data_IF_481533814947
#
_entry.id   IF_481533814947
#
_cell.length_a   1.000
_cell.length_b   1.000
_cell.length_c   1.000
_cell.angle_alpha   90.00
_cell.angle_beta   90.00
_cell.angle_gamma   90.00
#
_symmetry.space_group_name_H-M   'P 1'
#
loop_
_entity.id
_entity.type
_entity.pdbx_description
1 polymer ?
#
# COMPACT_ATOMS: atom_id res chain seq x y z
N UNK A 1 -1.95 -23.48 -5.98
CA UNK A 1 -1.26 -22.29 -5.36
C UNK A 1 -2.18 -21.66 -4.58
N UNK A 2 -1.59 -22.11 -3.08
CA UNK A 2 -1.97 -21.45 -2.15
C UNK A 2 -1.76 -20.21 -1.93
N UNK A 3 -3.14 -19.00 -1.18
CA UNK A 3 -2.18 -17.84 -1.07
C UNK A 3 -2.68 -17.39 0.59
N UNK A 4 -1.72 -17.81 1.33
CA UNK A 4 -2.00 -17.14 2.72
C UNK A 4 -1.44 -15.79 3.11
N UNK A 5 -2.69 -15.38 3.80
CA UNK A 5 -2.25 -13.91 4.12
C UNK A 5 -1.84 -14.19 5.72
N UNK A 6 -0.48 -13.45 6.51
CA UNK A 6 -0.54 -13.56 7.90
C UNK A 6 0.12 -11.81 8.15
N UNK A 7 -0.64 -11.42 9.71
CA UNK A 7 -0.17 -10.76 10.13
C UNK A 7 1.73 -10.32 9.83
N UNK A 8 2.10 -9.10 9.75
CA UNK A 8 3.65 -9.01 9.77
C UNK A 8 4.04 -8.34 11.16
N UNK A 9 5.02 -9.29 11.93
CA UNK A 9 4.94 -8.67 12.90
C UNK A 9 6.83 -7.75 12.91
N UNK A 10 7.32 -7.55 14.29
CA UNK A 10 8.70 -6.96 14.32
C UNK A 10 9.53 -8.33 14.13
N UNK A 11 9.31 -8.88 14.21
CA UNK A 11 10.18 -10.43 13.83
C UNK A 11 10.43 -10.74 11.92
N UNK A 12 9.44 -9.88 11.82
CA UNK A 12 9.59 -9.66 10.02
C UNK A 12 9.93 -8.60 9.16
N UNK A 13 10.37 -7.58 10.02
CA UNK A 13 11.11 -6.05 9.73
C UNK A 13 11.77 -6.10 8.69
N UNK A 14 12.84 -6.97 8.93
CA UNK A 14 13.90 -7.31 7.84
C UNK A 14 13.70 -7.56 6.35
N UNK A 15 12.77 -8.73 5.94
CA UNK A 15 11.96 -9.27 5.04
C UNK A 15 11.09 -8.20 4.56
N UNK A 16 10.45 -7.44 5.44
CA UNK A 16 9.66 -6.53 5.05
C UNK A 16 10.07 -4.98 4.71
N UNK A 17 11.18 -4.79 5.12
CA UNK A 17 12.26 -3.64 4.53
C UNK A 17 12.70 -4.61 3.08
N UNK A 18 13.16 -5.59 3.34
CA UNK A 18 13.89 -6.12 1.93
C UNK A 18 12.48 -5.93 0.49
N UNK A 19 11.36 -6.64 0.73
CA UNK A 19 10.36 -6.76 0.06
C UNK A 19 9.53 -5.47 -0.22
N UNK A 20 9.54 -4.48 0.55
CA UNK A 20 9.49 -3.12 0.11
C UNK A 20 10.07 -2.24 -0.83
N UNK A 21 11.62 -2.18 -0.43
CA UNK A 21 12.48 -1.87 -1.49
C UNK A 21 12.36 -2.52 -2.68
N UNK A 22 12.29 -3.72 -2.77
CA UNK A 22 12.55 -4.32 -4.33
C UNK A 22 11.06 -3.86 -5.11
N UNK A 23 9.95 -4.23 -4.40
CA UNK A 23 8.52 -3.49 -5.02
C UNK A 23 8.26 -2.33 -5.40
N UNK A 24 9.03 -1.34 -4.43
CA UNK A 24 9.08 -0.14 -4.79
C UNK A 24 9.95 0.40 -5.85
N UNK A 25 10.94 0.17 -5.60
CA UNK A 25 11.96 0.04 -6.80
C UNK A 25 11.21 -0.09 -8.48
N UNK A 26 11.08 -1.46 -8.40
CA UNK A 26 10.53 -2.00 -9.86
C UNK A 26 9.36 -1.52 -9.91
N UNK A 27 8.53 -0.19 -9.13
CA UNK A 27 7.65 0.46 -9.69
C UNK A 27 7.96 1.55 -10.11
N UNK A 28 9.13 2.40 -9.41
CA UNK A 28 9.31 3.87 -9.89
C UNK A 28 10.77 3.58 -10.60
N UNK A 29 11.56 2.71 -10.70
CA UNK A 29 12.72 2.62 -11.60
C UNK A 29 12.56 3.62 -13.02
N UNK A 30 13.10 4.31 -13.34
CA UNK A 30 13.13 5.18 -14.40
C UNK A 30 12.06 6.54 -14.44
N UNK A 31 11.54 6.83 -13.47
CA UNK A 31 10.54 8.09 -12.88
C UNK A 31 11.09 9.19 -12.31
N UNK A 32 12.22 8.53 -12.18
CA UNK A 32 13.15 9.73 -11.00
C UNK A 32 14.29 9.91 -11.15
N UNK A 33 15.31 10.74 -10.52
CA UNK A 33 17.19 10.34 -10.76
C UNK A 33 17.48 9.24 -9.89
N UNK A 34 18.13 8.10 -9.90
CA UNK A 34 19.01 7.30 -9.14
C UNK A 34 19.38 7.51 -7.96
N UNK A 35 19.82 8.84 -7.58
CA UNK A 35 19.79 9.34 -6.20
C UNK A 35 19.04 10.01 -5.25
N UNK A 36 17.93 10.04 -6.18
CA UNK A 36 16.55 10.17 -5.46
C UNK A 36 15.51 9.10 -5.28
N UNK A 37 16.18 8.47 -5.97
CA UNK A 37 15.58 6.65 -5.75
C UNK A 37 16.28 6.28 -4.43
N UNK A 38 17.67 5.64 -4.22
CA UNK A 38 17.98 5.71 -3.61
C UNK A 38 17.98 6.66 -1.89
N UNK A 39 18.20 7.65 -1.97
CA UNK A 39 17.41 8.41 -0.95
C UNK A 39 16.44 8.28 -0.12
N UNK A 40 14.94 8.57 -1.09
CA UNK A 40 14.05 7.95 -0.85
C UNK A 40 13.80 6.32 -0.27
N UNK A 41 14.41 5.58 -0.96
CA UNK A 41 14.68 4.20 -0.13
C UNK A 41 14.65 3.93 1.16
N UNK A 42 16.62 4.24 1.18
CA UNK A 42 17.06 4.99 2.72
C UNK A 42 16.45 5.10 3.49
N UNK A 43 15.48 6.58 3.46
CA UNK A 43 14.52 6.98 4.35
C UNK A 43 13.59 6.29 4.60
N UNK A 44 12.73 6.34 4.00
CA UNK A 44 11.22 5.56 4.12
C UNK A 44 10.64 3.93 4.54
N UNK A 45 12.37 2.72 3.96
CA UNK A 45 12.32 1.71 3.81
C UNK A 45 13.43 1.04 4.36
N UNK A 46 14.34 1.65 5.39
CA UNK A 46 14.93 0.88 5.74
C UNK A 46 14.91 0.08 6.85
N UNK A 47 15.75 -0.34 7.82
CA UNK A 47 14.89 -1.35 8.86
C UNK A 47 13.95 -0.35 10.23
N UNK A 48 14.72 0.54 10.95
CA UNK A 48 14.54 1.31 11.77
C UNK A 48 13.16 2.03 11.55
N UNK A 49 12.72 2.74 9.93
CA UNK A 49 11.56 3.03 9.66
C UNK A 49 10.33 2.09 9.66
N UNK A 50 10.91 0.69 9.05
CA UNK A 50 9.98 0.14 9.26
C UNK A 50 9.23 -0.70 10.34
N UNK A 51 10.13 -1.20 11.49
CA UNK A 51 10.55 -1.36 12.33
C UNK A 51 9.19 -0.42 13.33
N UNK A 52 9.29 1.01 13.51
CA UNK A 52 8.58 1.97 13.70
C UNK A 52 7.45 2.15 13.56
N UNK A 53 6.97 1.79 11.98
CA UNK A 53 5.48 1.66 11.54
C UNK A 53 5.20 0.32 12.04
N UNK A 54 5.94 -0.76 12.10
CA UNK A 54 5.40 -1.56 12.53
C UNK A 54 4.77 -2.02 13.88
N UNK A 55 5.37 -0.63 14.83
CA UNK A 55 5.03 -0.58 16.32
C UNK A 55 3.99 0.51 16.33
N UNK A 56 3.19 1.18 15.14
CA UNK A 56 1.92 1.57 15.84
C UNK A 56 0.83 1.12 15.49
N UNK A 57 0.14 1.23 16.43
CA UNK A 57 -0.86 0.75 16.89
C UNK A 57 -2.17 0.96 15.71
N UNK A 58 -2.27 1.66 14.65
CA UNK A 58 -2.97 2.01 13.74
C UNK A 58 -2.54 1.68 12.62
N UNK A 59 -1.65 1.13 12.28
CA UNK A 59 -1.06 0.62 10.90
C UNK A 59 -0.73 -0.76 10.49
N UNK A 60 -1.51 -1.52 10.48
CA UNK A 60 -1.52 -2.80 9.66
C UNK A 60 -0.69 -3.07 8.43
N UNK A 61 -0.05 -4.27 8.85
CA UNK A 61 0.94 -4.85 7.88
C UNK A 61 0.48 -6.41 7.55
N UNK A 62 0.45 -6.98 6.65
CA UNK A 62 0.24 -8.43 6.50
C UNK A 62 0.87 -8.82 5.33
N UNK A 63 0.99 -9.93 5.27
CA UNK A 63 2.32 -10.59 3.95
C UNK A 63 1.23 -11.47 3.14
N UNK A 64 1.56 -11.69 2.06
CA UNK A 64 0.65 -12.64 0.85
C UNK A 64 1.99 -13.60 0.41
N UNK A 65 2.24 -14.82 1.49
CA UNK A 65 2.76 -16.09 1.38
C UNK A 65 2.53 -17.20 0.28
N UNK A 66 3.37 -17.56 -0.31
CA UNK A 66 3.50 -18.48 -1.33
C UNK A 66 3.98 -19.50 -0.82
N UNK A 67 4.01 -20.41 -0.36
CA UNK A 67 5.08 -21.50 0.21
C UNK A 67 6.24 -21.62 1.19
N UNK A 68 5.19 -20.75 2.17
CA UNK A 68 5.95 -19.48 3.15
C UNK A 68 7.37 -18.59 2.94
N UNK A 69 6.90 -18.21 1.84
CA UNK A 69 7.60 -17.17 1.47
C UNK A 69 7.00 -15.74 1.08
N UNK A 70 7.26 -15.00 1.61
CA UNK A 70 6.21 -13.42 1.26
C UNK A 70 6.86 -12.95 -0.07
N UNK A 71 5.78 -12.93 -0.94
CA UNK A 71 5.54 -12.72 -2.59
C UNK A 71 4.65 -11.42 -2.80
N UNK A 72 4.15 -10.98 -1.94
CA UNK A 72 3.50 -9.47 -1.30
C UNK A 72 3.36 -8.90 -0.35
N UNK A 73 2.97 -7.52 -0.04
CA UNK A 73 2.16 -7.33 0.92
C UNK A 73 1.39 -6.38 0.93
N UNK A 74 0.52 -5.92 2.01
CA UNK A 74 -0.61 -4.76 2.30
C UNK A 74 -0.27 -3.75 3.24
N UNK A 75 -0.28 -2.55 3.70
CA UNK A 75 -0.53 -1.70 4.55
C UNK A 75 -1.54 -0.61 4.31
N UNK A 76 -2.07 -0.50 5.44
CA UNK A 76 -3.36 0.01 5.98
C UNK A 76 -3.48 0.49 7.02
N UNK A 77 -3.89 1.93 7.03
CA UNK A 77 -3.75 2.89 8.37
C UNK A 77 -5.06 3.45 8.48
N UNK A 78 -5.30 3.91 9.88
CA UNK A 78 -6.29 4.28 10.41
C UNK A 78 -5.68 5.63 11.15
N UNK A 79 -5.93 6.53 10.01
CA UNK A 79 -5.09 7.60 10.61
C UNK A 79 -6.29 8.68 10.21
N UNK A 80 -7.35 8.80 9.67
CA UNK A 80 -8.40 9.82 8.78
C UNK A 80 -9.14 11.16 9.43
N UNK A 81 -8.77 10.98 10.66
CA UNK A 81 -9.07 12.34 11.38
C UNK A 81 -8.21 13.16 10.90
N UNK A 82 -6.61 13.21 10.52
CA UNK A 82 -5.79 13.49 9.82
C UNK A 82 -6.00 14.36 8.65
N UNK A 83 -7.27 13.75 7.84
CA UNK A 83 -7.29 14.02 6.65
C UNK A 83 -8.59 14.78 6.54
N UNK A 84 -8.39 16.28 6.24
CA UNK A 84 -9.59 16.97 6.00
C UNK A 84 -11.01 16.39 4.93
N UNK A 85 -11.01 16.02 3.76
CA UNK A 85 -11.63 15.49 3.14
C UNK A 85 -12.41 13.97 3.84
N UNK A 86 -12.06 13.01 4.44
CA UNK A 86 -12.20 12.11 4.70
C UNK A 86 -12.84 11.80 6.31
N UNK A 87 -12.46 12.67 6.88
CA UNK A 87 -12.43 12.62 8.23
C UNK A 87 -13.60 12.59 9.22
N UNK A 88 -14.79 12.69 8.45
CA UNK A 88 -16.15 12.66 8.60
C UNK A 88 -16.39 11.61 8.58
N UNK A 89 -16.14 10.26 8.00
CA UNK A 89 -16.36 9.24 8.08
C UNK A 89 -15.04 8.26 8.96
N UNK A 90 -15.71 6.89 9.56
CA UNK A 90 -14.62 5.91 9.49
C UNK A 90 -14.21 5.32 8.50
N UNK A 91 -12.65 5.91 8.63
CA UNK A 91 -11.98 5.45 7.09
C UNK A 91 -10.90 4.54 7.14
N UNK A 92 -10.40 4.02 6.19
CA UNK A 92 -9.09 3.17 6.45
C UNK A 92 -8.45 3.77 5.15
N UNK A 93 -6.78 3.30 5.49
CA UNK A 93 -6.30 3.82 3.85
C UNK A 93 -5.72 2.53 3.89
N UNK A 94 -5.91 2.53 2.37
CA UNK A 94 -4.77 1.54 1.92
C UNK A 94 -3.39 2.71 1.31
N UNK A 95 -2.56 2.30 2.46
CA UNK A 95 -1.37 3.31 1.90
C UNK A 95 -0.47 2.51 0.73
N UNK A 96 -0.17 0.88 1.11
CA UNK A 96 0.54 0.25 0.37
C UNK A 96 -0.21 -0.81 -0.36
N UNK A 97 -0.09 -1.38 -1.41
CA UNK A 97 0.11 -2.84 -1.76
C UNK A 97 0.90 -3.39 -3.24
N UNK A 98 1.63 -3.96 -2.83
CA UNK A 98 2.88 -4.42 -3.59
C UNK A 98 2.93 -5.43 -3.60
N UNK A 99 3.67 -6.20 -4.78
CA UNK A 99 3.32 -7.46 -5.29
C UNK A 99 4.86 -7.52 -6.18
N UNK A 100 5.67 -8.36 -6.22
CA UNK A 100 6.77 -9.24 -6.53
C UNK A 100 6.43 -9.35 -7.89
N UNK A 101 7.00 -9.00 -8.91
CA UNK A 101 6.79 -8.70 -10.55
C UNK A 101 6.43 -10.04 -11.16
N UNK A 102 7.10 -11.41 -10.75
CA UNK A 102 7.03 -12.72 -10.95
C UNK A 102 5.71 -13.24 -10.24
N UNK A 103 4.78 -12.53 -9.77
CA UNK A 103 3.83 -12.93 -8.78
C UNK A 103 2.42 -12.23 -9.57
N UNK A 104 2.51 -11.28 -10.68
CA UNK A 104 1.56 -10.58 -10.96
C UNK A 104 0.88 -11.42 -12.34
N UNK A 105 -0.34 -11.14 -11.93
CA UNK A 105 -1.67 -11.44 -12.45
C UNK A 105 -1.78 -12.77 -12.13
N UNK A 106 -1.32 -13.84 -10.86
CA UNK A 106 -1.73 -14.84 -10.56
C UNK A 106 -2.92 -14.43 -9.18
N UNK A 107 -3.35 -13.75 -8.88
CA UNK A 107 -4.51 -13.32 -7.83
C UNK A 107 -4.09 -13.11 -6.91
N UNK A 108 -2.52 -12.48 -6.21
CA UNK A 108 -2.19 -12.14 -5.01
C UNK A 108 -2.50 -10.78 -4.97
N UNK A 109 -2.64 -9.88 -5.52
CA UNK A 109 -3.23 -8.55 -5.45
C UNK A 109 -4.79 -8.80 -5.13
N UNK A 110 -5.50 -9.70 -5.66
CA UNK A 110 -7.12 -9.64 -5.22
C UNK A 110 -7.20 -10.26 -3.72
N UNK A 111 -6.51 -10.97 -3.87
CA UNK A 111 -6.19 -11.94 -2.34
C UNK A 111 -6.35 -11.00 -1.43
N UNK A 112 -5.09 -10.17 -1.34
CA UNK A 112 -4.96 -9.05 -0.83
C UNK A 112 -5.32 -8.17 -0.42
N UNK A 113 -6.77 -7.55 -1.87
CA UNK A 113 -7.45 -6.89 -1.59
C UNK A 113 -9.14 -7.24 -1.21
N UNK A 114 -9.74 -8.50 -1.16
CA UNK A 114 -10.67 -9.18 -0.41
C UNK A 114 -10.41 -9.05 1.16
N UNK A 115 -9.11 -9.44 1.41
CA UNK A 115 -8.85 -9.60 2.82
C UNK A 115 -8.86 -8.19 3.65
N UNK A 116 -8.46 -7.03 3.15
CA UNK A 116 -8.62 -5.50 3.70
C UNK A 116 -10.17 -5.21 3.34
N UNK A 117 -11.12 -5.42 2.07
CA UNK A 117 -12.17 -4.83 2.82
C UNK A 117 -12.81 -5.85 4.08
N UNK A 118 -12.71 -7.43 3.96
CA UNK A 118 -13.28 -8.37 5.12
C UNK A 118 -12.73 -7.63 6.25
N UNK A 119 -11.36 -6.92 6.50
CA UNK A 119 -11.40 -6.34 7.65
C UNK A 119 -11.62 -5.13 7.58
N UNK A 120 -12.24 -4.56 6.83
CA UNK A 120 -12.60 -3.26 6.97
C UNK A 120 -14.03 -3.12 7.47
N UNK A 121 -14.87 -3.99 6.65
CA UNK A 121 -16.36 -4.26 6.77
C UNK A 121 -16.72 -5.04 8.30
N UNK A 122 -15.55 -5.79 8.98
CA UNK A 122 -15.58 -6.25 10.15
C UNK A 122 -15.48 -4.96 11.07
N UNK A 123 -14.49 -4.81 10.91
CA UNK A 123 -14.54 -3.35 12.18
C UNK A 123 -15.09 -2.31 11.75
N UNK A 124 -15.99 -2.18 10.72
CA UNK A 124 -17.29 -1.17 10.87
C UNK A 124 -16.35 0.61 9.86
N UNK A 125 -15.65 0.01 9.41
CA UNK A 125 -15.16 1.12 8.37
C UNK A 125 -16.29 1.69 7.31
N UNK A 126 -16.43 2.69 7.06
CA UNK A 126 -17.46 3.28 6.40
C UNK A 126 -16.71 3.52 4.80
N UNK A 127 -15.17 3.64 4.90
CA UNK A 127 -14.44 4.33 3.85
C UNK A 127 -13.43 4.20 3.47
N UNK A 128 -13.26 3.14 2.74
CA UNK A 128 -12.05 2.92 2.22
C UNK A 128 -11.60 3.45 1.07
N UNK A 129 -10.19 4.24 1.27
CA UNK A 129 -9.64 5.25 0.19
C UNK A 129 -8.21 4.94 0.30
N UNK A 130 -7.82 5.63 -0.98
CA UNK A 130 -6.16 5.31 -1.05
C UNK A 130 -5.64 6.47 -2.10
N UNK A 131 -4.20 6.79 -1.89
CA UNK A 131 -3.62 7.42 -2.95
C UNK A 131 -2.64 6.89 -3.95
N UNK A 132 -3.05 7.08 -5.61
CA UNK A 132 -2.20 5.88 -6.65
C UNK A 132 -1.69 6.94 -7.50
N UNK A 133 -0.40 6.97 -7.56
CA UNK A 133 0.39 7.52 -8.40
C UNK A 133 -0.15 7.59 -10.02
N UNK A 134 -0.34 8.86 -10.50
CA UNK A 134 -1.46 9.52 -12.08
C UNK A 134 -0.80 8.96 -13.04
N UNK A 135 0.26 8.10 -13.31
CA UNK A 135 1.37 7.86 -14.11
C UNK A 135 1.03 5.56 -13.94
N UNK A 136 0.62 5.32 -12.55
CA UNK A 136 0.07 4.11 -12.42
C UNK A 136 -1.40 3.44 -13.05
N UNK A 137 -1.21 3.29 -14.42
CA UNK A 137 -2.68 3.18 -14.84
C UNK A 137 -3.30 1.79 -14.59
N UNK A 138 -2.20 0.79 -14.57
CA UNK A 138 -2.18 -0.89 -13.99
C UNK A 138 -2.74 -0.77 -12.87
N UNK A 139 -2.05 -0.08 -11.80
CA UNK A 139 -3.23 0.28 -10.24
C UNK A 139 -4.64 0.44 -10.09
N UNK A 140 -4.47 1.76 -11.48
CA UNK A 140 -5.76 2.78 -11.26
C UNK A 140 -6.99 1.58 -12.09
N UNK A 141 -6.82 0.89 -12.49
CA UNK A 141 -7.78 -0.10 -13.65
C UNK A 141 -7.69 -1.10 -12.02
N UNK A 142 -6.89 -1.61 -11.59
CA UNK A 142 -6.93 -2.61 -10.34
C UNK A 142 -8.32 -1.79 -9.39
N UNK A 143 -7.66 -0.95 -9.10
CA UNK A 143 -8.71 -0.50 -7.89
C UNK A 143 -10.36 -0.01 -8.12
N UNK A 144 -10.19 0.57 -9.79
CA UNK A 144 -11.52 0.75 -10.22
C UNK A 144 -12.53 -0.90 -10.17
N UNK A 145 -11.97 -1.74 -11.21
CA UNK A 145 -12.11 -2.86 -10.78
C UNK A 145 -12.75 -3.49 -9.53
N UNK A 146 -11.92 -3.13 -8.63
CA UNK A 146 -12.22 -3.21 -7.10
C UNK A 146 -13.57 -2.30 -6.88
N UNK A 147 -13.87 -1.66 -7.03
CA UNK A 147 -14.96 -0.74 -7.23
C UNK A 147 -14.52 1.01 -6.60
N UNK A 148 -13.78 1.11 -6.54
CA UNK A 148 -12.59 2.48 -5.76
C UNK A 148 -13.31 3.25 -7.27
N UNK A 149 -13.46 4.72 -6.94
CA UNK A 149 -14.10 5.73 -7.67
C UNK A 149 -12.90 6.78 -7.50
N UNK A 150 -12.16 7.57 -8.62
CA UNK A 150 -11.24 8.71 -8.20
C UNK A 150 -12.17 9.87 -8.00
N UNK A 151 -11.85 10.82 -6.81
CA UNK A 151 -12.39 12.07 -6.46
C UNK A 151 -12.15 12.67 -6.52
N UNK A 152 -11.06 12.93 -7.73
CA UNK A 152 -11.10 14.33 -8.18
C UNK A 152 -9.87 15.10 -7.52
N UNK A 153 -9.49 14.60 -5.80
CA UNK A 153 -8.37 15.25 -5.04
C UNK A 153 -6.74 14.33 -6.04
N UNK A 154 -6.18 15.59 -5.26
CA UNK A 154 -5.06 14.53 -5.73
C UNK A 154 -3.69 15.65 -4.70
N UNK A 155 -2.55 14.81 -4.57
CA UNK A 155 -1.45 15.70 -3.43
C UNK A 155 -0.28 15.00 -4.27
N UNK A 156 0.72 15.93 -4.06
CA UNK A 156 2.27 15.89 -4.29
C UNK A 156 2.69 14.73 -3.27
N UNK A 157 2.99 13.75 -4.17
CA UNK A 157 4.20 12.27 -3.54
C UNK A 157 5.51 12.52 -4.23
N UNK A 158 6.53 13.48 -3.71
CA UNK A 158 7.70 13.62 -4.56
C UNK A 158 8.95 12.57 -3.87
N UNK A 159 9.64 11.97 -4.90
CA UNK A 159 10.11 10.96 -4.77
C UNK A 159 11.79 12.03 -4.92
N UNK A 160 12.36 12.08 -4.11
CA UNK A 160 13.50 12.94 -3.65
C UNK A 160 12.82 14.37 -4.34
N UNK A 161 13.90 15.06 -5.15
CA UNK A 161 13.50 16.62 -5.41
C UNK A 161 12.62 15.98 -7.00
N UNK A 162 12.20 15.07 -7.75
CA UNK A 162 11.22 15.09 -8.50
C UNK A 162 9.93 14.67 -7.83
N UNK A 163 9.04 15.81 -8.93
CA UNK A 163 7.82 15.77 -8.76
C UNK A 163 7.32 14.47 -9.04
N UNK A 164 6.12 14.05 -8.19
CA UNK A 164 4.89 13.20 -8.01
C UNK A 164 3.90 13.39 -7.81
N UNK A 165 2.99 13.03 -8.33
CA UNK A 165 1.05 13.34 -7.85
C UNK A 165 0.64 12.27 -7.57
N UNK A 166 -0.41 11.25 -6.81
CA UNK A 166 -0.87 10.43 -5.86
C UNK A 166 -2.51 11.39 -6.71
N UNK A 167 -3.08 10.40 -7.35
CA UNK A 167 -4.91 10.74 -7.26
C UNK A 167 -5.00 9.86 -6.19
N UNK A 168 -6.48 10.65 -5.54
CA UNK A 168 -7.18 10.14 -4.28
C UNK A 168 -8.65 9.08 -5.01
N UNK A 169 -8.32 7.93 -4.89
CA UNK A 169 -9.62 6.81 -5.06
C UNK A 169 -10.29 6.78 -3.59
N UNK A 170 -11.69 6.03 -4.02
CA UNK A 170 -12.39 5.80 -2.42
C UNK A 170 -13.30 4.97 -2.89
N UNK A 171 -14.02 4.38 -1.76
CA UNK A 171 -15.05 3.88 -1.79
C UNK A 171 -15.91 3.35 -0.71
N UNK A 172 -17.17 3.68 -0.87
CA UNK A 172 -18.00 3.44 0.24
C UNK A 172 -18.45 2.37 0.83
N UNK A 173 -18.39 1.71 1.56
CA UNK A 173 -18.43 0.19 2.57
C UNK A 173 -20.19 0.38 3.05
N UNK A 174 -20.42 -0.89 2.46
CA UNK A 174 -22.38 -0.85 3.14
C UNK A 174 -22.39 -2.10 4.06
#
# INVERSE_FOLDING_TARGET
>A
MEIKIRRVTINDAEVLSELAIKTFFDTFVGTCTEKDMDDFLYEYYNLEQVSKELDDKNDYFYFAEIDSIAVGYIRFKEDYANYEKVKQWKALELKRLYILKEFHGKGVAQALMNFYFNYALENKYELAWLGVWEFNFRAQKFYQKNGFENTGYKHPFPIGSTPQTDLWYWKFLN
#
